data_IF_233180925731
#
_entry.id   IF_233180925731
#
_cell.length_a   1.000
_cell.length_b   1.000
_cell.length_c   1.000
_cell.angle_alpha   90.00
_cell.angle_beta   90.00
_cell.angle_gamma   90.00
#
_symmetry.space_group_name_H-M   'P 1'
#
loop_
_entity.id
_entity.type
_entity.pdbx_description
1 polymer ?
#
# COMPACT_ATOMS: atom_id res chain seq x y z
N UNK A 1 19.52 15.50 7.75
CA UNK A 1 20.74 15.12 6.98
C UNK A 1 20.41 15.32 5.75
N UNK A 2 18.74 14.38 5.61
CA UNK A 2 18.62 14.19 4.29
C UNK A 2 17.69 15.43 3.66
N UNK A 3 16.78 16.45 4.59
CA UNK A 3 16.25 17.46 4.64
C UNK A 3 17.77 19.01 4.25
N UNK A 4 18.43 18.82 5.48
CA UNK A 4 19.33 19.79 5.67
C UNK A 4 20.63 19.76 4.75
N UNK A 5 21.34 19.16 4.62
CA UNK A 5 22.26 18.59 3.68
C UNK A 5 22.38 18.18 2.57
N UNK A 6 21.49 17.20 2.10
CA UNK A 6 21.61 16.54 1.14
C UNK A 6 20.01 17.69 0.10
N UNK A 7 19.69 18.49 0.89
CA UNK A 7 18.43 19.31 0.39
C UNK A 7 17.30 18.73 -0.30
N UNK A 8 16.98 17.74 0.12
CA UNK A 8 16.00 16.84 -1.06
C UNK A 8 14.60 17.21 -0.28
N UNK A 9 13.61 18.27 -0.96
CA UNK A 9 12.36 18.44 -0.91
C UNK A 9 11.89 17.06 -0.39
N UNK A 10 11.60 16.39 -1.82
CA UNK A 10 10.30 15.57 -1.63
C UNK A 10 11.07 14.52 -0.98
N UNK A 11 10.69 14.39 0.31
CA UNK A 11 11.51 13.09 1.52
C UNK A 11 10.20 13.01 2.35
N UNK A 12 9.89 11.69 2.73
CA UNK A 12 9.02 10.91 3.66
C UNK A 12 9.56 9.64 4.06
N UNK A 13 9.16 9.54 5.33
CA UNK A 13 9.89 8.49 6.50
C UNK A 13 9.09 8.01 7.22
N UNK A 14 8.85 6.53 7.61
CA UNK A 14 8.02 5.67 8.31
C UNK A 14 8.97 4.51 8.76
N UNK A 15 8.49 4.78 10.22
CA UNK A 15 10.19 3.82 10.72
C UNK A 15 11.62 3.72 9.75
N UNK A 16 11.13 2.33 9.73
CA UNK A 16 12.60 1.97 8.11
C UNK A 16 12.32 2.22 6.97
N UNK A 17 11.20 1.83 7.12
CA UNK A 17 10.42 2.73 5.24
C UNK A 17 10.50 4.23 4.67
N UNK A 18 11.31 4.50 4.18
CA UNK A 18 11.67 6.04 3.28
C UNK A 18 11.76 5.92 1.77
N UNK A 19 11.13 7.00 1.19
CA UNK A 19 11.22 7.48 0.13
C UNK A 19 11.99 8.78 -0.31
N UNK A 20 12.74 9.11 -1.42
CA UNK A 20 13.64 10.36 -1.64
C UNK A 20 13.09 10.63 -3.15
N UNK A 21 12.45 11.70 -3.49
CA UNK A 21 11.83 12.00 -4.72
C UNK A 21 12.61 12.95 -5.30
N UNK A 22 13.31 12.90 -6.67
CA UNK A 22 14.15 13.91 -7.33
C UNK A 22 14.28 14.23 -8.70
N UNK A 23 14.25 14.55 -9.32
CA UNK A 23 14.23 15.01 -11.16
C UNK A 23 15.43 14.26 -11.49
N UNK A 24 16.61 14.08 -11.31
CA UNK A 24 17.90 13.63 -11.60
C UNK A 24 17.94 12.48 -10.48
N UNK A 25 18.20 11.39 -11.51
CA UNK A 25 18.74 9.88 -11.68
C UNK A 25 20.08 10.27 -10.87
N UNK A 26 21.34 10.79 -11.41
CA UNK A 26 22.34 10.80 -10.91
C UNK A 26 22.34 11.57 -9.43
N UNK A 27 21.94 12.53 -8.86
CA UNK A 27 21.58 13.43 -8.02
C UNK A 27 21.06 12.01 -7.23
N UNK A 28 19.88 11.77 -6.90
CA UNK A 28 19.56 10.10 -6.22
C UNK A 28 20.57 9.22 -5.71
N UNK A 29 21.15 8.66 -7.10
CA UNK A 29 22.75 7.93 -7.15
C UNK A 29 23.31 8.37 -6.01
N UNK A 30 24.20 9.97 -6.17
CA UNK A 30 25.10 10.15 -5.06
C UNK A 30 24.44 10.29 -3.38
N UNK A 31 23.13 10.53 -3.67
CA UNK A 31 22.16 10.72 -1.73
C UNK A 31 22.16 9.31 -1.70
N UNK A 32 22.20 8.59 -2.27
CA UNK A 32 22.09 6.66 -2.15
C UNK A 32 23.46 6.47 -1.25
N UNK A 33 24.64 7.08 -2.24
CA UNK A 33 25.80 6.40 -1.82
C UNK A 33 26.11 7.62 -0.49
N UNK A 34 26.28 8.73 -0.32
CA UNK A 34 26.07 9.36 1.00
C UNK A 34 25.53 8.99 2.04
N UNK A 35 24.26 8.27 2.22
CA UNK A 35 22.96 7.94 3.24
C UNK A 35 23.72 6.55 3.46
N UNK A 36 24.27 5.39 2.40
CA UNK A 36 25.15 4.15 2.86
C UNK A 36 25.77 4.33 3.21
N UNK A 37 27.06 5.46 3.15
CA UNK A 37 28.09 5.53 3.62
C UNK A 37 27.71 5.99 5.33
N UNK A 38 27.15 7.06 6.07
CA UNK A 38 26.45 7.41 7.43
C UNK A 38 25.67 6.47 8.06
N UNK A 39 24.98 5.60 7.30
CA UNK A 39 23.86 4.32 7.84
C UNK A 39 25.64 3.18 8.59
N UNK A 40 26.19 2.83 7.63
CA UNK A 40 27.19 2.72 7.63
C UNK A 40 28.34 2.91 9.06
N UNK A 41 28.51 4.12 9.05
CA UNK A 41 28.93 4.75 10.56
C UNK A 41 28.41 5.01 11.66
N UNK A 42 27.07 4.53 11.46
CA UNK A 42 26.00 4.42 12.67
C UNK A 42 25.55 3.10 12.75
N UNK A 43 26.50 1.81 12.43
CA UNK A 43 25.98 0.66 12.69
C UNK A 43 24.49 -0.10 12.13
N UNK A 44 24.10 1.08 10.92
CA UNK A 44 22.66 0.83 10.01
C UNK A 44 22.80 0.29 9.28
N UNK A 45 22.27 -1.30 8.67
CA UNK A 45 22.46 -2.08 7.42
C UNK A 45 21.62 -1.64 6.82
N UNK A 46 21.32 -0.94 5.35
CA UNK A 46 20.27 -0.95 4.48
C UNK A 46 20.26 -2.09 3.68
N UNK A 47 18.86 -2.26 3.51
CA UNK A 47 18.74 -3.18 2.57
C UNK A 47 18.11 -3.35 0.70
N UNK A 48 19.47 -3.63 0.62
CA UNK A 48 20.13 -3.58 -0.35
C UNK A 48 18.90 -4.13 -1.80
N UNK A 49 18.20 -5.24 -1.02
CA UNK A 49 17.52 -5.78 -2.25
C UNK A 49 16.04 -5.00 -2.45
N UNK A 50 15.64 -4.12 -1.44
CA UNK A 50 14.86 -3.34 -1.18
C UNK A 50 14.50 -1.86 -1.85
N UNK A 51 15.85 -0.99 -1.42
CA UNK A 51 16.87 -0.11 -1.63
C UNK A 51 16.79 0.08 -3.25
N UNK A 52 15.96 0.52 -3.98
CA UNK A 52 16.53 0.92 -5.25
C UNK A 52 15.68 1.85 -6.11
N UNK A 53 16.18 2.77 -7.05
CA UNK A 53 15.94 4.34 -7.73
C UNK A 53 15.15 3.26 -9.21
N UNK A 54 14.06 4.20 -9.18
CA UNK A 54 13.10 4.14 -9.97
C UNK A 54 12.47 5.42 -10.31
N UNK A 55 11.96 4.84 -11.73
CA UNK A 55 11.21 5.98 -11.70
C UNK A 55 9.98 6.12 -11.67
N UNK A 56 9.21 7.59 -10.76
CA UNK A 56 7.79 7.52 -10.26
C UNK A 56 6.33 6.58 -11.23
N UNK A 57 6.71 7.16 -12.21
CA UNK A 57 5.94 6.74 -13.50
C UNK A 57 5.68 4.97 -13.68
N UNK A 58 6.47 4.36 -13.17
CA UNK A 58 6.49 2.85 -13.06
C UNK A 58 5.92 2.68 -11.61
N UNK A 59 5.65 3.45 -10.79
CA UNK A 59 4.82 3.38 -9.28
C UNK A 59 5.78 3.32 -8.07
N UNK A 60 5.53 3.85 -7.21
CA UNK A 60 6.27 3.00 -6.22
C UNK A 60 5.19 2.72 -4.79
N UNK A 61 5.97 1.64 -4.18
CA UNK A 61 5.05 1.09 -3.27
C UNK A 61 5.54 1.86 -1.74
N UNK A 62 4.80 2.56 -0.61
CA UNK A 62 4.91 2.57 0.57
C UNK A 62 3.64 2.50 1.14
N UNK A 63 4.30 2.00 2.82
CA UNK A 63 2.77 1.52 3.32
C UNK A 63 2.07 1.06 3.15
N UNK A 64 2.08 -0.29 2.14
CA UNK A 64 0.63 -1.09 1.68
C UNK A 64 -0.08 -0.36 0.24
N UNK A 65 0.05 1.24 -0.16
CA UNK A 65 -0.09 1.82 -0.93
C UNK A 65 1.15 2.01 -2.32
N UNK A 66 0.68 1.60 -3.94
CA UNK A 66 1.06 2.21 -4.73
C UNK A 66 0.75 3.28 -5.25
N UNK A 67 1.58 4.45 -5.66
CA UNK A 67 1.54 5.76 -5.65
C UNK A 67 2.21 5.49 -7.47
N UNK A 68 1.68 6.32 -8.61
CA UNK A 68 2.19 6.04 -9.91
C UNK A 68 1.50 7.50 -10.25
N UNK A 69 2.39 8.17 -10.41
CA UNK A 69 2.54 10.05 -11.39
C UNK A 69 2.17 9.57 -12.64
N UNK A 70 1.11 10.00 -13.38
CA UNK A 70 0.57 9.89 -14.90
C UNK A 70 1.71 11.11 -15.52
N UNK A 71 1.42 10.97 -16.72
CA UNK A 71 2.12 12.34 -17.74
C UNK A 71 1.06 12.95 -17.64
N UNK A 72 0.04 13.19 -17.35
CA UNK A 72 -0.24 14.16 -16.74
C UNK A 72 -0.62 15.32 -15.65
N UNK A 73 0.67 14.94 -14.61
CA UNK A 73 1.11 15.22 -13.51
C UNK A 73 -0.15 14.50 -12.16
N UNK A 74 -1.04 13.87 -12.58
CA UNK A 74 -1.64 13.33 -11.73
C UNK A 74 -1.57 11.99 -10.92
N UNK A 75 -1.47 12.19 -9.28
CA UNK A 75 -1.24 10.91 -8.76
C UNK A 75 -1.97 10.33 -8.23
N UNK A 76 -2.18 8.76 -8.97
CA UNK A 76 -2.72 7.71 -8.81
C UNK A 76 -2.12 6.89 -7.68
N UNK A 77 -2.90 6.54 -7.00
CA UNK A 77 -2.94 5.74 -5.19
C UNK A 77 -4.08 4.78 -5.31
N UNK A 78 -3.34 3.05 -5.42
CA UNK A 78 -3.64 1.90 -5.53
C UNK A 78 -3.69 1.18 -4.49
N UNK A 79 -4.51 0.53 -3.95
CA UNK A 79 -4.43 -0.36 -3.15
C UNK A 79 -3.34 -2.00 -3.15
N UNK A 80 -2.61 -2.38 -2.54
CA UNK A 80 -2.17 -3.21 -2.77
C UNK A 80 -2.43 -4.85 -2.87
N UNK A 81 -2.67 -5.51 -4.50
CA UNK A 81 -3.56 -6.44 -4.66
C UNK A 81 -3.44 -7.61 -3.66
N UNK A 82 -2.48 -8.02 -2.96
CA UNK A 82 -2.92 -8.69 -2.43
C UNK A 82 -3.10 -9.04 -1.15
N UNK A 83 -3.57 -7.70 -0.02
CA UNK A 83 -4.66 -7.46 0.69
C UNK A 83 -5.94 -7.73 -0.06
N UNK A 84 -5.97 -7.45 -1.45
CA UNK A 84 -7.83 -7.74 -1.84
C UNK A 84 -8.07 -8.90 -1.91
N UNK A 85 -6.53 -9.70 -2.32
CA UNK A 85 -7.14 -11.18 -2.29
C UNK A 85 -7.59 -11.84 -0.94
N UNK A 86 -6.63 -11.61 0.01
CA UNK A 86 -6.68 -11.70 1.66
C UNK A 86 -8.14 -11.57 1.68
N UNK A 87 -8.29 -10.80 1.43
CA UNK A 87 -9.95 -9.96 2.01
C UNK A 87 -10.89 -10.91 1.49
N UNK A 88 -10.88 -11.22 -0.11
CA UNK A 88 -11.72 -11.98 -0.39
C UNK A 88 -11.77 -13.47 0.01
N UNK A 89 -10.38 -14.26 0.32
CA UNK A 89 -10.40 -15.21 1.38
C UNK A 89 -11.00 -15.54 2.28
N UNK A 90 -10.52 -13.96 3.41
CA UNK A 90 -11.01 -14.02 4.51
C UNK A 90 -12.35 -13.95 4.42
N UNK A 91 -12.92 -13.66 3.58
CA UNK A 91 -15.01 -13.20 3.59
C UNK A 91 -15.43 -15.20 3.51
N UNK A 92 -14.68 -16.08 2.77
CA UNK A 92 -15.05 -16.85 2.27
C UNK A 92 -14.74 -18.16 3.52
N UNK A 93 -14.02 -17.47 4.56
CA UNK A 93 -13.44 -18.22 5.71
C UNK A 93 -14.44 -18.29 6.74
N UNK A 94 -14.76 -16.78 7.29
CA UNK A 94 -15.83 -16.01 7.74
C UNK A 94 -17.32 -16.40 7.58
N UNK A 95 -17.79 -16.84 6.20
CA UNK A 95 -18.87 -17.80 5.95
C UNK A 95 -18.97 -18.46 6.38
N UNK A 96 -17.92 -19.64 6.75
CA UNK A 96 -17.74 -21.09 6.92
C UNK A 96 -17.63 -20.78 8.64
N UNK A 97 -17.30 -19.73 9.05
CA UNK A 97 -17.23 -19.91 10.82
C UNK A 97 -18.71 -19.68 11.45
N UNK A 98 -19.05 -18.58 10.43
CA UNK A 98 -20.61 -18.09 10.56
C UNK A 98 -21.55 -19.24 11.00
N UNK A 99 -21.65 -20.20 9.73
CA UNK A 99 -22.50 -21.29 9.93
C UNK A 99 -21.94 -22.57 10.54
N UNK A 100 -21.14 -22.55 10.96
CA UNK A 100 -20.60 -23.23 12.03
C UNK A 100 -20.96 -22.54 13.82
N UNK A 101 -21.57 -21.70 13.66
CA UNK A 101 -21.90 -21.22 15.33
C UNK A 101 -20.09 -20.05 16.08
N UNK A 102 -19.17 -20.02 14.94
CA UNK A 102 -18.35 -19.88 15.42
C UNK A 102 -17.65 -18.26 15.25
N UNK A 103 -18.60 -17.80 14.78
CA UNK A 103 -18.20 -16.19 14.71
C UNK A 103 -19.63 -15.31 14.41
N UNK A 104 -19.98 -14.55 14.96
CA UNK A 104 -20.70 -13.41 14.82
C UNK A 104 -21.21 -12.82 13.65
N UNK A 105 -21.76 -12.79 12.71
CA UNK A 105 -22.20 -11.73 11.50
C UNK A 105 -21.98 -10.43 11.89
N UNK A 106 -22.09 -9.64 13.02
CA UNK A 106 -21.81 -8.62 13.34
C UNK A 106 -20.16 -7.82 12.95
N UNK A 107 -19.32 -8.89 13.95
CA UNK A 107 -17.59 -9.13 13.47
C UNK A 107 -17.39 -8.96 12.19
N UNK A 108 -17.95 -9.99 11.29
CA UNK A 108 -17.75 -10.31 10.20
C UNK A 108 -18.04 -8.38 9.24
N UNK A 109 -19.11 -7.83 9.88
CA UNK A 109 -19.54 -6.98 9.07
C UNK A 109 -18.29 -5.16 9.51
N UNK A 110 -18.29 -5.44 11.10
CA UNK A 110 -17.30 -4.75 11.34
C UNK A 110 -15.84 -4.90 10.69
N UNK A 111 -15.28 -6.29 10.33
CA UNK A 111 -14.00 -6.43 9.85
C UNK A 111 -14.01 -5.84 8.67
N UNK A 112 -14.96 -6.36 7.87
CA UNK A 112 -15.19 -5.86 6.35
C UNK A 112 -15.30 -3.95 6.11
N UNK A 113 -16.23 -3.61 6.90
CA UNK A 113 -16.36 -2.23 6.88
C UNK A 113 -14.49 -1.29 7.09
N UNK A 114 -13.97 -1.94 8.03
CA UNK A 114 -12.33 -1.66 8.55
C UNK A 114 -11.90 -1.42 7.19
N UNK A 115 -11.67 -2.93 6.75
CA UNK A 115 -11.18 -3.03 5.07
C UNK A 115 -11.37 -1.93 4.37
N UNK A 116 -13.01 -1.72 4.18
CA UNK A 116 -13.15 -0.69 3.06
C UNK A 116 -12.80 0.49 3.46
N UNK A 117 -12.64 0.89 4.74
CA UNK A 117 -12.18 2.24 5.41
C UNK A 117 -10.71 2.57 4.70
N UNK A 118 -9.91 1.76 5.04
CA UNK A 118 -8.79 1.71 4.00
C UNK A 118 -8.46 1.96 2.96
N UNK A 119 -9.56 1.20 2.17
CA UNK A 119 -9.50 1.44 0.42
C UNK A 119 -9.93 2.70 0.13
N UNK A 120 -11.13 3.34 0.76
CA UNK A 120 -11.30 5.04 1.03
C UNK A 120 -10.36 6.05 0.41
N UNK A 121 -9.04 5.34 0.65
CA UNK A 121 -7.81 6.79 0.41
C UNK A 121 -7.05 5.87 -0.66
N UNK A 122 -7.67 4.97 -1.52
CA UNK A 122 -6.92 5.27 -2.92
C UNK A 122 -7.86 5.18 -4.20
N UNK A 123 -7.58 5.38 -4.95
CA UNK A 123 -8.36 4.79 -6.57
C UNK A 123 -9.10 3.73 -6.60
N UNK A 124 -9.72 3.41 -5.49
CA UNK A 124 -10.46 1.62 -5.58
C UNK A 124 -11.91 1.97 -5.80
N UNK A 125 -12.67 2.85 -6.34
CA UNK A 125 -14.00 2.78 -5.96
C UNK A 125 -14.22 1.51 -6.98
N UNK A 126 -13.61 1.09 -8.28
CA UNK A 126 -14.30 -0.45 -8.80
C UNK A 126 -14.01 -1.28 -8.22
N UNK A 127 -12.77 -1.61 -7.09
CA UNK A 127 -12.45 -2.58 -5.98
C UNK A 127 -13.64 -2.61 -4.88
N UNK A 128 -13.93 -1.45 -4.39
CA UNK A 128 -15.06 -1.81 -3.62
C UNK A 128 -16.50 -1.98 -3.92
N UNK A 129 -16.78 -1.58 -4.74
CA UNK A 129 -17.96 -2.36 -5.82
C UNK A 129 -17.83 -3.62 -6.03
N UNK A 130 -16.83 -3.94 -6.04
CA UNK A 130 -16.96 -5.65 -6.75
C UNK A 130 -16.58 -6.55 -5.40
N UNK A 131 -15.97 -6.00 -4.34
CA UNK A 131 -16.25 -6.52 -2.90
C UNK A 131 -17.50 -6.27 -2.20
N UNK A 132 -18.24 -5.51 -2.33
CA UNK A 132 -19.29 -5.32 -1.72
C UNK A 132 -20.06 -6.52 -2.91
N UNK A 133 -20.34 -6.67 -4.15
CA UNK A 133 -20.83 -7.90 -4.66
C UNK A 133 -20.49 -9.03 -4.10
N UNK A 134 -19.13 -9.18 -4.08
CA UNK A 134 -19.04 -10.70 -3.67
C UNK A 134 -19.44 -11.18 -2.20
N UNK A 135 -19.51 -9.61 -1.32
CA UNK A 135 -19.68 -9.78 0.51
C UNK A 135 -21.39 -10.21 0.03
N UNK A 136 -22.16 -9.70 -0.60
CA UNK A 136 -23.85 -10.31 -0.83
C UNK A 136 -23.95 -10.90 -1.38
N UNK A 137 -23.46 -11.47 -2.38
CA UNK A 137 -23.35 -12.84 -2.88
C UNK A 137 -23.08 -13.91 -1.91
N UNK A 138 -22.16 -13.50 -1.06
CA UNK A 138 -21.58 -14.67 -0.01
C UNK A 138 -22.88 -15.03 1.72
N UNK A 139 -23.43 -13.76 1.75
CA UNK A 139 -23.75 -13.56 3.03
C UNK A 139 -25.14 -13.25 2.91
N UNK A 140 -25.44 -12.62 1.95
CA UNK A 140 -27.11 -12.87 1.44
C UNK A 140 -27.87 -13.46 0.19
N UNK A 141 -26.95 -14.08 -0.69
CA UNK A 141 -27.37 -15.03 -1.76
C UNK A 141 -27.75 -14.11 -2.72
N UNK A 142 -27.83 -12.62 -2.76
CA UNK A 142 -28.26 -12.02 -3.87
C UNK A 142 -26.75 -11.59 -5.00
N UNK A 143 -27.83 -12.24 -6.29
CA UNK A 143 -26.96 -11.93 -7.29
C UNK A 143 -26.95 -10.34 -8.03
N UNK A 144 -26.59 -9.49 -7.82
CA UNK A 144 -26.91 -8.54 -8.62
C UNK A 144 -26.50 -8.78 -9.91
N UNK A 145 -27.61 -8.91 -10.77
CA UNK A 145 -27.64 -8.74 -12.27
C UNK A 145 -27.19 -7.39 -12.51
#
# INVERSE_FOLDING_TARGET
YIKEVLRIKGYARYMDDGYLLHKSKEYLQKCLSDIKQICGELGIKLNTKKTQIVKISRGITFLQRRFVLTETGKVIIKPRPRGIVKMRRKLRVFKRKLDAGKMAFADIKTSFVSFKGHLKHCNAHRIIVRLNALFDKIFYGRYNT
#
